data_IF_514485059409
#
_entry.id   IF_514485059409
#
_cell.length_a   1.000
_cell.length_b   1.000
_cell.length_c   1.000
_cell.angle_alpha   90.00
_cell.angle_beta   90.00
_cell.angle_gamma   90.00
#
_symmetry.space_group_name_H-M   'P 1'
#
loop_
_entity.id
_entity.type
_entity.pdbx_description
1 polymer ?
#
# COMPACT_ATOMS: atom_id res chain seq x y z
N UNK A 1 -4.63 13.02 10.54
CA UNK A 1 -5.12 12.39 9.42
C UNK A 1 -5.33 14.05 8.91
N UNK A 2 -5.55 13.32 7.16
CA UNK A 2 -5.84 14.47 6.33
C UNK A 2 -7.57 14.45 5.92
N UNK A 3 -8.34 15.47 6.04
CA UNK A 3 -9.62 14.73 5.70
C UNK A 3 -10.07 15.90 4.67
N UNK A 4 -10.41 15.15 3.55
CA UNK A 4 -11.20 16.22 2.67
C UNK A 4 -12.36 15.15 1.80
N UNK A 5 -13.60 16.17 1.86
CA UNK A 5 -15.29 15.87 1.72
C UNK A 5 -15.22 13.79 2.33
N UNK A 6 -14.40 13.67 3.54
CA UNK A 6 -15.17 11.89 4.28
C UNK A 6 -13.78 11.27 3.45
N UNK A 7 -13.00 11.80 2.68
CA UNK A 7 -11.79 10.77 2.34
C UNK A 7 -10.69 10.44 3.79
N UNK A 8 -10.00 9.65 4.10
CA UNK A 8 -8.84 9.81 5.26
C UNK A 8 -7.65 9.52 4.05
N UNK A 9 -7.03 10.09 4.28
CA UNK A 9 -5.61 9.96 3.73
C UNK A 9 -4.43 9.88 4.51
N UNK A 10 -3.74 8.69 4.58
CA UNK A 10 -2.69 8.85 5.85
C UNK A 10 -1.63 9.50 5.62
N UNK A 11 -1.41 10.47 6.79
CA UNK A 11 -0.62 11.67 7.09
C UNK A 11 0.86 11.04 7.44
N UNK A 12 2.14 10.75 6.17
CA UNK A 12 3.06 9.99 6.52
C UNK A 12 4.34 11.58 6.22
N UNK A 13 4.68 12.49 7.47
CA UNK A 13 5.64 13.36 7.12
C UNK A 13 6.13 13.17 5.13
N UNK A 14 6.40 12.20 4.78
CA UNK A 14 7.59 11.82 3.70
C UNK A 14 6.44 11.63 2.37
N UNK A 15 5.00 11.61 3.11
CA UNK A 15 3.92 12.05 1.76
C UNK A 15 3.28 13.07 1.25
N UNK A 16 3.27 12.86 0.00
CA UNK A 16 2.28 13.88 -0.58
C UNK A 16 1.10 13.38 -1.25
N UNK A 17 -0.09 13.88 -0.70
CA UNK A 17 -1.26 13.35 -1.22
C UNK A 17 -2.38 14.27 -2.25
N UNK A 18 -2.39 13.38 -2.78
CA UNK A 18 -3.12 14.65 -4.15
C UNK A 18 -4.63 13.80 -4.55
N UNK A 19 -5.64 13.82 -4.02
CA UNK A 19 -7.00 13.73 -4.33
C UNK A 19 -7.34 14.20 -5.40
N UNK A 20 -8.12 13.45 -6.47
CA UNK A 20 -8.70 13.72 -7.67
C UNK A 20 -10.26 12.86 -7.08
N UNK A 21 -11.03 13.49 -8.27
CA UNK A 21 -12.37 12.89 -7.97
C UNK A 21 -12.78 11.51 -8.77
N UNK A 22 -11.42 10.91 -9.15
CA UNK A 22 -11.57 9.21 -9.57
C UNK A 22 -10.39 8.76 -8.51
N UNK A 23 -10.11 9.16 -7.91
CA UNK A 23 -8.74 8.47 -7.25
C UNK A 23 -8.07 9.42 -6.44
N UNK A 24 -7.77 8.80 -5.02
CA UNK A 24 -6.42 9.08 -3.88
C UNK A 24 -4.99 8.74 -4.66
N UNK A 25 -4.57 9.89 -4.59
CA UNK A 25 -2.50 8.88 -5.11
C UNK A 25 -2.01 9.49 -3.72
N UNK A 26 -0.85 9.17 -3.26
CA UNK A 26 -0.23 9.15 -1.93
C UNK A 26 1.18 8.67 -2.71
N UNK A 27 1.94 9.86 -3.06
CA UNK A 27 3.43 9.70 -3.52
C UNK A 27 4.05 10.07 -2.08
N UNK A 28 5.14 9.29 -1.95
CA UNK A 28 6.13 9.19 -0.92
C UNK A 28 7.59 9.19 -0.89
N UNK A 29 8.17 10.25 -0.48
CA UNK A 29 10.13 10.93 -0.99
C UNK A 29 10.67 10.44 0.39
N UNK A 30 11.69 10.10 0.35
CA UNK A 30 12.88 9.96 1.05
C UNK A 30 13.88 10.69 1.07
N UNK A 31 14.62 11.30 1.72
CA UNK A 31 16.06 11.61 1.88
C UNK A 31 17.16 10.89 2.28
N UNK A 32 17.90 10.81 1.34
CA UNK A 32 19.36 10.02 1.70
C UNK A 32 20.21 10.30 1.23
N UNK A 33 21.62 11.22 2.56
CA UNK A 33 22.52 11.78 2.28
C UNK A 33 22.33 12.84 1.80
N UNK A 34 21.40 13.34 1.79
CA UNK A 34 20.67 15.21 1.09
C UNK A 34 20.35 15.07 -0.35
N UNK A 35 20.34 13.89 -1.12
CA UNK A 35 19.49 13.38 -2.18
C UNK A 35 18.19 12.76 -1.82
N UNK A 36 16.69 13.03 -2.84
CA UNK A 36 15.41 13.25 -2.45
C UNK A 36 15.46 11.85 -3.38
N UNK A 37 14.85 10.51 -2.75
CA UNK A 37 14.07 9.40 -4.00
C UNK A 37 12.86 9.40 -3.72
N UNK A 38 12.37 8.91 -4.85
CA UNK A 38 10.67 8.67 -4.76
C UNK A 38 10.23 7.39 -4.40
N UNK A 39 9.91 6.87 -3.32
CA UNK A 39 9.58 5.55 -3.21
C UNK A 39 8.40 4.75 -4.23
N UNK A 40 9.23 3.79 -4.31
CA UNK A 40 8.45 3.20 -5.66
C UNK A 40 8.10 1.66 -5.28
N UNK A 41 6.86 1.10 -5.26
CA UNK A 41 6.96 -0.46 -4.88
C UNK A 41 7.62 -1.37 -6.50
N UNK A 42 7.98 -2.36 -5.91
CA UNK A 42 8.98 -3.07 -6.78
C UNK A 42 8.10 -4.05 -7.07
N UNK A 43 6.71 -4.18 -6.92
CA UNK A 43 5.40 -4.81 -7.17
C UNK A 43 5.31 -4.36 -8.71
N UNK A 44 5.05 -5.31 -9.23
CA UNK A 44 4.20 -4.88 -10.69
C UNK A 44 3.16 -4.17 -10.65
N UNK A 45 2.94 -2.90 -10.92
CA UNK A 45 1.68 -1.84 -11.19
C UNK A 45 0.15 -2.82 -11.83
N UNK A 46 0.74 -3.66 -12.40
CA UNK A 46 -0.49 -4.39 -13.72
C UNK A 46 -0.79 -5.73 -13.13
N UNK A 47 -0.32 -6.78 -11.92
CA UNK A 47 -1.02 -7.61 -11.48
C UNK A 47 -2.27 -7.36 -10.92
N UNK A 48 -3.65 -8.09 -11.16
CA UNK A 48 -4.22 -7.76 -10.40
C UNK A 48 -4.55 -8.75 -9.00
N UNK A 49 -3.13 -8.84 -8.44
CA UNK A 49 -2.99 -8.98 -7.10
C UNK A 49 -1.94 -8.13 -6.46
N UNK A 50 -2.47 -7.21 -5.80
CA UNK A 50 -1.18 -6.74 -5.03
C UNK A 50 -0.59 -7.78 -3.95
N UNK A 51 0.84 -6.99 -3.24
CA UNK A 51 1.41 -7.56 -1.87
C UNK A 51 0.46 -8.33 -1.30
N UNK A 52 -0.51 -6.98 -0.71
CA UNK A 52 -1.41 -7.81 0.08
C UNK A 52 -2.71 -9.28 0.21
N UNK A 53 -2.89 -9.24 -1.35
CA UNK A 53 -4.12 -9.95 -1.68
C UNK A 53 -2.56 -11.46 -1.75
N UNK A 54 -1.83 -11.41 -1.62
CA UNK A 54 -0.82 -12.75 -2.13
C UNK A 54 -0.15 -13.26 -0.60
N UNK A 55 -0.85 -12.18 0.52
CA UNK A 55 -0.30 -12.10 1.84
C UNK A 55 -1.44 -13.02 2.28
N UNK A 56 -2.59 -12.46 1.91
CA UNK A 56 -3.83 -13.02 2.68
C UNK A 56 -3.69 -14.11 1.96
N UNK A 57 -3.64 -14.89 0.54
CA UNK A 57 -3.57 -15.87 0.33
C UNK A 57 -2.85 -17.08 0.73
N UNK A 58 -1.44 -16.72 1.00
CA UNK A 58 -0.76 -17.64 1.91
C UNK A 58 -1.65 -17.73 3.36
N UNK A 59 -2.16 -16.87 3.97
CA UNK A 59 -2.72 -17.42 5.31
C UNK A 59 -3.85 -18.28 5.43
N UNK A 60 -4.99 -18.10 3.82
CA UNK A 60 -5.86 -18.86 3.69
C UNK A 60 -5.16 -20.33 3.55
N UNK A 61 -4.02 -20.62 2.69
CA UNK A 61 -3.88 -21.53 2.76
C UNK A 61 -2.80 -22.33 4.13
N UNK A 62 -2.64 -21.50 4.81
CA UNK A 62 -1.62 -22.23 5.85
C UNK A 62 -3.09 -22.37 7.05
N UNK A 63 -4.21 -21.79 7.24
CA UNK A 63 -5.15 -21.95 7.76
C UNK A 63 -6.13 -23.23 7.42
N UNK A 64 -5.85 -23.68 6.01
CA UNK A 64 -6.63 -25.03 5.45
C UNK A 64 -5.74 -26.24 5.80
N UNK A 65 -4.61 -26.14 5.54
CA UNK A 65 -3.22 -27.12 6.52
C UNK A 65 -4.20 -27.49 7.92
N UNK A 66 -4.26 -26.50 8.37
CA UNK A 66 -4.19 -26.98 9.84
C UNK A 66 -5.25 -27.56 10.41
N UNK A 67 -6.60 -27.02 9.76
CA UNK A 67 -7.80 -27.60 9.52
C UNK A 67 -7.90 -29.07 9.15
N UNK A 68 -7.11 -29.37 8.41
CA UNK A 68 -7.44 -30.91 7.64
C UNK A 68 -6.42 -32.09 8.30
N UNK A 69 -5.52 -31.44 8.96
CA UNK A 69 -4.55 -32.02 10.47
C UNK A 69 -5.24 -32.59 11.64
N UNK A 70 -6.37 -32.35 11.62
CA UNK A 70 -7.36 -32.63 13.24
C UNK A 70 -7.58 -34.05 13.37
#
# INVERSE_FOLDING_TARGET
EEEENGKYAPCFDDATVFFDKTQTIANRSMCIEGRRYRICSVFPTSTGRTPTDKLLALIDTELEKETHSA
#
